data_IF_068005908044
#
_entry.id   IF_068005908044
#
_cell.length_a   1.000
_cell.length_b   1.000
_cell.length_c   1.000
_cell.angle_alpha   90.00
_cell.angle_beta   90.00
_cell.angle_gamma   90.00
#
_symmetry.space_group_name_H-M   'P 1'
#
loop_
_entity.id
_entity.type
_entity.pdbx_description
1 polymer ?
#
# COMPACT_ATOMS: atom_id res chain seq x y z
N UNK A 1 -0.13 13.51 -16.80
CA UNK A 1 0.84 13.48 -15.42
C UNK A 1 0.26 14.44 -14.96
N UNK A 2 -0.69 13.74 -13.56
CA UNK A 2 -1.02 14.25 -12.34
C UNK A 2 -0.41 14.74 -11.81
N UNK A 3 0.31 16.21 -11.76
CA UNK A 3 1.21 16.82 -10.50
C UNK A 3 0.29 16.72 -9.33
N UNK A 4 1.08 16.43 -8.43
CA UNK A 4 0.56 16.28 -6.68
C UNK A 4 0.76 17.97 -6.37
N UNK A 5 -0.19 18.29 -5.70
CA UNK A 5 0.17 19.96 -4.72
C UNK A 5 0.18 19.44 -3.66
N UNK A 6 0.27 18.63 -2.61
CA UNK A 6 0.03 18.19 -1.55
C UNK A 6 0.79 18.89 -0.65
N UNK A 7 2.47 19.50 -0.95
CA UNK A 7 3.05 19.68 0.10
C UNK A 7 2.77 21.81 0.73
N UNK A 8 2.20 22.09 -1.26
CA UNK A 8 1.62 23.59 -1.04
C UNK A 8 0.30 23.76 -0.32
N UNK A 9 -0.48 22.56 -0.51
CA UNK A 9 -1.64 22.39 0.29
C UNK A 9 -1.73 22.11 1.46
N UNK A 10 -1.05 21.65 2.34
CA UNK A 10 -1.11 21.60 4.01
C UNK A 10 -0.20 22.67 4.34
N UNK A 11 0.95 23.66 3.28
CA UNK A 11 1.32 24.73 3.95
C UNK A 11 2.44 24.63 5.02
N UNK A 12 2.93 23.06 4.88
CA UNK A 12 3.97 22.83 6.07
C UNK A 12 5.29 23.87 5.80
N UNK A 13 5.24 23.99 7.51
CA UNK A 13 6.36 24.80 7.97
C UNK A 13 7.39 23.77 8.64
N UNK A 14 8.96 23.67 8.35
CA UNK A 14 9.91 23.20 8.91
C UNK A 14 9.84 21.86 9.04
N UNK A 15 10.65 20.37 9.41
CA UNK A 15 11.07 19.25 9.22
C UNK A 15 9.59 18.38 9.48
N UNK A 16 8.99 17.59 9.14
CA UNK A 16 7.94 16.91 8.84
C UNK A 16 8.36 15.44 9.43
N UNK A 17 7.43 15.23 10.13
CA UNK A 17 7.10 13.91 10.43
C UNK A 17 5.53 13.17 9.57
N UNK A 18 5.73 11.62 9.21
CA UNK A 18 4.30 11.52 8.78
C UNK A 18 4.05 10.89 9.50
N UNK A 19 3.14 10.35 10.07
CA UNK A 19 2.30 9.40 10.81
C UNK A 19 1.19 8.89 10.34
N UNK A 20 1.53 7.18 10.09
CA UNK A 20 0.34 6.03 9.61
C UNK A 20 0.13 5.22 11.37
N UNK A 21 -1.31 5.09 11.53
CA UNK A 21 -1.85 4.70 12.54
C UNK A 21 -2.89 3.91 12.35
N UNK A 22 -3.28 2.41 12.15
CA UNK A 22 -4.51 1.93 12.04
C UNK A 22 -4.15 0.34 12.13
N UNK A 23 -3.59 -0.34 12.46
CA UNK A 23 -3.72 -1.15 12.93
C UNK A 23 -4.10 -1.77 13.84
N UNK A 24 -5.34 -2.81 14.05
CA UNK A 24 -6.03 -2.82 15.19
C UNK A 24 -5.89 -3.34 16.65
N UNK A 25 -4.25 -3.98 16.68
CA UNK A 25 -3.34 -4.10 17.72
C UNK A 25 -2.85 -2.71 18.08
N UNK A 26 -3.57 -2.22 17.81
CA UNK A 26 -2.54 -0.38 18.64
C UNK A 26 -3.94 0.26 18.78
N UNK A 27 -4.73 0.68 17.60
CA UNK A 27 -6.13 1.56 17.75
C UNK A 27 -7.27 1.31 18.32
N UNK A 28 -7.27 -0.47 18.37
CA UNK A 28 -8.87 -0.95 19.22
C UNK A 28 -8.22 -1.25 20.84
N UNK A 29 -6.35 -1.01 21.14
CA UNK A 29 -6.12 -1.85 22.44
C UNK A 29 -6.00 0.08 22.95
N UNK A 30 -6.58 0.13 24.35
CA UNK A 30 -7.12 1.70 24.74
C UNK A 30 -5.43 1.83 25.16
N UNK A 31 -4.76 1.26 26.33
CA UNK A 31 -3.09 1.53 26.71
C UNK A 31 -2.81 1.75 25.79
N UNK A 32 -2.19 0.99 24.77
CA UNK A 32 -1.43 1.41 23.54
C UNK A 32 -1.84 2.52 22.84
N UNK A 33 -2.86 2.86 22.28
CA UNK A 33 -3.19 4.12 21.97
C UNK A 33 -3.28 5.37 22.90
N UNK A 34 -3.19 5.42 24.26
CA UNK A 34 -2.77 6.38 24.91
C UNK A 34 -1.63 6.94 25.32
N UNK A 35 -0.61 5.97 25.34
CA UNK A 35 0.99 5.48 25.21
C UNK A 35 1.55 6.40 24.03
N UNK A 36 1.10 5.83 22.42
CA UNK A 36 1.13 6.52 21.23
C UNK A 36 0.78 7.74 21.56
N UNK A 37 -0.45 8.63 21.72
CA UNK A 37 -0.89 9.80 21.90
C UNK A 37 -0.21 10.59 22.54
N UNK A 38 0.14 10.05 24.00
CA UNK A 38 1.05 10.74 24.69
C UNK A 38 2.43 11.05 24.05
N UNK A 39 3.12 10.16 23.49
CA UNK A 39 4.39 10.22 22.49
C UNK A 39 4.63 11.44 21.61
N UNK A 40 2.69 11.07 20.50
CA UNK A 40 2.73 12.29 19.82
C UNK A 40 2.90 13.66 20.36
N UNK A 41 2.17 13.80 21.48
CA UNK A 41 2.22 15.17 22.47
C UNK A 41 3.48 15.40 22.73
N UNK A 42 4.24 14.93 22.99
CA UNK A 42 5.73 14.87 24.05
C UNK A 42 6.69 15.18 22.66
N UNK A 43 6.89 14.81 21.46
CA UNK A 43 7.39 15.68 20.51
C UNK A 43 7.39 16.75 20.27
N UNK A 44 8.62 17.11 20.05
CA UNK A 44 8.78 18.66 19.53
C UNK A 44 9.63 19.04 18.30
N UNK A 45 9.93 19.93 17.78
CA UNK A 45 10.79 20.17 16.53
C UNK A 45 10.55 20.30 15.37
N UNK A 46 8.98 19.36 14.99
CA UNK A 46 8.57 18.60 13.81
C UNK A 46 7.14 18.49 14.12
N UNK A 47 7.07 19.66 12.55
CA UNK A 47 4.90 19.23 12.66
C UNK A 47 4.61 17.84 11.76
N UNK A 48 3.82 17.10 12.65
CA UNK A 48 3.33 15.67 12.52
C UNK A 48 2.03 15.62 11.34
N UNK A 49 1.91 14.93 10.50
CA UNK A 49 0.97 15.09 9.65
C UNK A 49 0.42 13.83 9.91
N UNK A 50 -0.80 13.87 10.20
CA UNK A 50 -1.41 12.23 10.59
C UNK A 50 -2.55 12.28 9.59
N UNK A 51 -2.85 11.29 8.20
CA UNK A 51 -4.05 11.04 7.93
C UNK A 51 -4.44 10.26 8.05
N UNK A 52 -5.34 10.45 9.14
CA UNK A 52 -6.29 9.53 10.24
C UNK A 52 -7.33 8.89 9.41
N UNK A 53 -7.78 7.69 9.48
CA UNK A 53 -8.55 6.84 9.10
C UNK A 53 -9.77 7.37 9.78
N UNK A 54 -10.97 7.09 9.31
CA UNK A 54 -12.33 7.64 10.00
C UNK A 54 -12.46 6.29 11.16
N UNK A 55 -12.15 5.10 10.92
CA UNK A 55 -12.18 4.13 11.96
C UNK A 55 -10.88 4.29 13.58
N UNK A 56 -10.00 5.19 13.24
CA UNK A 56 -8.75 5.85 13.88
C UNK A 56 -9.71 6.86 14.63
N UNK A 57 -10.30 7.95 13.98
CA UNK A 57 -10.91 9.20 14.89
C UNK A 57 -12.23 8.47 15.37
N UNK A 58 -12.82 7.58 15.74
CA UNK A 58 -14.01 6.89 16.02
C UNK A 58 -13.52 6.91 17.16
N UNK A 59 -12.49 5.90 17.32
CA UNK A 59 -11.82 4.95 18.79
C UNK A 59 -10.77 6.33 19.16
N UNK A 60 -10.23 7.12 18.80
CA UNK A 60 -9.41 8.57 19.48
C UNK A 60 -10.82 9.05 20.23
N UNK A 61 -12.07 9.35 19.54
CA UNK A 61 -13.07 10.14 20.01
C UNK A 61 -13.49 9.44 21.75
N UNK A 62 -14.13 8.05 21.53
CA UNK A 62 -14.29 7.21 22.40
C UNK A 62 -13.58 7.00 23.39
N UNK A 63 -12.50 6.63 23.28
CA UNK A 63 -11.39 6.83 24.21
C UNK A 63 -10.80 8.36 24.75
N UNK A 64 -11.36 9.71 24.52
CA UNK A 64 -11.51 11.22 24.77
C UNK A 64 -9.93 11.36 24.32
N UNK A 65 -8.82 10.90 23.92
CA UNK A 65 -7.89 11.46 23.08
C UNK A 65 -7.85 12.27 22.20
N UNK A 66 -9.22 12.00 20.78
CA UNK A 66 -9.26 13.01 19.61
C UNK A 66 -8.94 14.62 20.06
N UNK A 67 -9.66 15.08 21.14
CA UNK A 67 -9.59 16.64 21.36
C UNK A 67 -8.00 17.29 21.75
N UNK A 68 -7.34 16.14 22.63
CA UNK A 68 -5.95 16.31 23.05
C UNK A 68 -5.08 16.78 21.73
N UNK A 69 -5.29 15.73 20.17
CA UNK A 69 -4.39 16.23 19.26
C UNK A 69 -5.44 16.68 18.87
N UNK A 70 -5.79 17.36 18.23
CA UNK A 70 -6.92 18.45 17.79
C UNK A 70 -6.01 19.98 18.03
N UNK A 71 -6.24 19.97 19.53
CA UNK A 71 -5.43 21.29 20.17
C UNK A 71 -4.13 21.53 19.40
N UNK A 72 -3.38 20.14 19.75
CA UNK A 72 -1.80 20.10 19.35
C UNK A 72 -1.08 21.08 18.12
N UNK A 73 -0.29 22.13 18.52
CA UNK A 73 -0.43 23.16 17.08
C UNK A 73 0.50 22.49 15.86
N UNK A 74 1.50 21.61 16.48
CA UNK A 74 2.24 20.60 15.77
C UNK A 74 1.29 19.69 15.19
N UNK A 75 0.60 18.99 15.43
CA UNK A 75 -0.27 17.71 14.96
C UNK A 75 -1.01 18.43 14.00
N UNK A 76 -1.11 17.61 12.74
CA UNK A 76 -2.14 17.96 11.33
C UNK A 76 -2.86 17.19 11.11
N UNK A 77 -3.74 16.64 12.07
CA UNK A 77 -4.68 15.34 11.64
C UNK A 77 -5.28 16.06 10.43
N UNK A 78 -5.28 14.84 9.47
CA UNK A 78 -6.23 15.28 8.02
C UNK A 78 -6.65 14.31 7.25
N UNK A 79 -7.53 14.34 6.61
CA UNK A 79 -8.51 13.29 5.95
C UNK A 79 -6.83 12.24 5.52
N UNK A 80 -7.39 10.92 4.70
CA UNK A 80 -6.90 10.36 3.95
C UNK A 80 -6.57 10.87 2.65
N UNK A 81 -5.22 10.96 2.20
CA UNK A 81 -4.75 11.52 0.86
C UNK A 81 -4.78 10.65 -0.47
N UNK A 82 -5.41 10.55 -1.19
CA UNK A 82 -4.15 9.56 -2.50
C UNK A 82 -2.89 9.21 -2.26
N UNK A 83 -2.45 8.15 -3.29
CA UNK A 83 -1.23 7.19 -3.03
C UNK A 83 -0.17 8.23 -3.35
N UNK A 84 -0.56 8.79 -4.55
CA UNK A 84 0.61 9.77 -5.08
C UNK A 84 1.18 10.54 -4.16
N UNK A 85 0.05 11.50 -3.87
CA UNK A 85 -0.23 12.50 -2.70
C UNK A 85 0.57 12.21 -1.31
N UNK A 86 0.34 10.93 -0.76
CA UNK A 86 1.17 10.45 0.27
C UNK A 86 2.62 9.90 0.29
N UNK A 87 2.62 9.70 -1.12
CA UNK A 87 4.32 9.04 -1.42
C UNK A 87 5.24 10.62 -1.46
N UNK A 88 4.55 11.23 -2.10
CA UNK A 88 5.27 12.62 -2.41
C UNK A 88 5.72 13.66 -0.98
N UNK A 89 4.71 13.17 0.36
CA UNK A 89 4.79 14.00 1.48
C UNK A 89 5.58 12.96 2.27
N UNK A 90 6.32 11.13 2.09
CA UNK A 90 6.71 11.03 2.51
C UNK A 90 8.04 10.67 1.95
N UNK A 91 8.35 11.50 0.94
CA UNK A 91 10.00 11.76 0.70
C UNK A 91 10.24 13.02 0.97
N UNK A 92 9.41 13.92 1.13
CA UNK A 92 9.77 15.30 2.18
C UNK A 92 9.70 15.28 3.52
N UNK A 93 9.66 13.93 4.07
CA UNK A 93 9.32 13.77 5.92
C UNK A 93 10.90 13.76 6.17
N UNK A 94 10.83 14.41 6.86
CA UNK A 94 12.19 14.08 8.00
C UNK A 94 12.51 12.28 8.75
N UNK A 95 11.15 11.83 9.23
CA UNK A 95 11.12 11.07 9.87
C UNK A 95 9.66 10.71 9.16
N UNK A 96 9.39 9.04 9.30
CA UNK A 96 8.08 8.50 9.31
C UNK A 96 7.82 7.62 10.45
N UNK A 97 6.75 7.79 10.87
CA UNK A 97 6.63 6.70 12.36
C UNK A 97 5.59 6.02 11.62
N UNK A 98 5.17 4.91 11.89
CA UNK A 98 4.20 3.79 10.67
C UNK A 98 3.62 2.76 12.02
N UNK A 99 2.77 2.45 11.98
CA UNK A 99 2.70 0.76 12.19
C UNK A 99 2.24 -0.19 10.84
N UNK A 100 2.18 0.31 9.40
CA UNK A 100 1.96 -0.01 8.55
C UNK A 100 3.14 -1.01 7.88
N UNK A 101 2.80 -2.07 7.22
CA UNK A 101 3.94 -2.90 6.26
C UNK A 101 4.25 -2.51 5.33
N UNK A 102 3.77 -1.48 4.61
CA UNK A 102 3.96 -1.35 3.40
C UNK A 102 5.04 0.11 3.49
N UNK A 103 4.86 0.83 4.17
CA UNK A 103 5.43 2.09 4.55
C UNK A 103 6.49 1.55 5.18
N UNK A 104 6.81 0.61 5.93
CA UNK A 104 8.36 0.47 6.29
C UNK A 104 9.22 -0.22 5.16
N UNK A 105 8.44 -0.70 3.88
CA UNK A 105 9.01 -0.74 2.32
C UNK A 105 9.43 0.35 1.89
N UNK A 106 8.56 1.62 1.60
CA UNK A 106 8.32 2.66 1.13
C UNK A 106 9.38 3.50 1.90
N UNK A 107 9.39 3.66 3.42
CA UNK A 107 10.67 4.40 3.86
C UNK A 107 11.92 4.21 3.72
N UNK A 108 12.52 2.89 3.42
CA UNK A 108 13.69 2.52 3.15
C UNK A 108 14.04 2.83 1.82
N UNK A 109 13.39 2.68 1.24
CA UNK A 109 13.07 2.92 -0.48
C UNK A 109 13.35 4.40 -0.91
N UNK A 110 13.11 5.23 -0.53
CA UNK A 110 12.89 6.66 -0.05
C UNK A 110 13.61 7.33 0.39
N UNK A 111 14.62 6.65 0.99
CA UNK A 111 15.59 7.36 2.31
C UNK A 111 15.00 7.95 3.09
N UNK A 112 14.05 7.29 3.86
CA UNK A 112 13.60 8.04 4.75
C UNK A 112 13.68 7.21 6.36
N UNK A 113 14.27 7.82 7.60
CA UNK A 113 14.55 7.13 8.63
C UNK A 113 12.77 6.70 9.03
N UNK A 114 13.01 5.62 9.77
CA UNK A 114 11.29 4.83 9.84
C UNK A 114 11.66 4.29 11.81
N UNK A 115 10.41 5.00 12.23
CA UNK A 115 9.97 4.39 13.53
C UNK A 115 8.83 3.47 13.18
N UNK A 116 9.06 2.04 13.25
CA UNK A 116 7.62 0.88 13.44
C UNK A 116 6.74 0.63 14.92
N UNK A 117 5.52 1.62 15.01
CA UNK A 117 4.78 1.60 16.31
C UNK A 117 4.65 -0.32 16.30
N UNK A 118 5.10 -0.96 16.46
CA UNK A 118 5.26 -2.77 16.87
C UNK A 118 6.06 -2.75 17.57
N UNK A 119 6.24 -3.87 17.88
CA UNK A 119 7.15 -4.74 18.67
C UNK A 119 7.42 -5.71 17.73
N UNK A 120 7.05 -6.20 16.96
CA UNK A 120 8.06 -7.23 15.63
C UNK A 120 7.13 -6.67 14.52
N UNK A 121 7.60 -6.91 13.16
CA UNK A 121 7.56 -6.90 12.22
C UNK A 121 7.60 -7.87 11.71
N UNK A 122 7.05 -7.95 10.05
CA UNK A 122 7.15 -9.12 9.12
C UNK A 122 8.60 -8.61 8.08
N UNK A 123 9.04 -7.36 7.98
CA UNK A 123 10.11 -6.77 7.48
C UNK A 123 11.27 -6.62 7.95
N UNK A 124 11.69 -7.60 8.57
CA UNK A 124 12.65 -7.49 9.64
C UNK A 124 14.26 -6.78 8.60
N UNK A 125 14.17 -6.97 7.21
CA UNK A 125 15.31 -6.65 6.42
C UNK A 125 15.87 -5.41 6.44
N UNK A 126 14.45 -4.01 6.81
CA UNK A 126 14.69 -2.73 7.23
C UNK A 126 15.05 -2.25 8.23
N UNK A 127 15.13 -3.26 9.45
CA UNK A 127 15.59 -3.00 10.79
C UNK A 127 17.08 -3.72 10.71
N UNK A 128 17.53 -4.47 9.97
CA UNK A 128 18.69 -5.19 10.04
C UNK A 128 19.97 -4.21 8.76
N UNK A 129 18.79 -3.39 7.78
CA UNK A 129 19.61 -2.72 7.17
C UNK A 129 19.71 -1.39 8.12
N UNK A 130 19.09 -1.10 8.83
CA UNK A 130 19.57 0.27 9.88
C UNK A 130 18.39 1.25 9.39
N UNK A 131 18.07 1.12 8.92
CA UNK A 131 16.85 2.06 8.15
C UNK A 131 15.27 2.66 9.23
N UNK A 132 15.35 1.34 9.92
CA UNK A 132 13.71 1.47 10.82
C UNK A 132 13.99 0.82 12.16
N UNK A 133 13.99 0.71 13.00
CA UNK A 133 13.76 0.83 14.69
C UNK A 133 12.16 0.41 15.14
N UNK A 134 12.13 -0.81 15.56
CA UNK A 134 11.21 -0.87 15.90
C UNK A 134 10.82 -0.52 17.59
N UNK A 135 9.90 0.25 17.65
CA UNK A 135 9.34 1.22 19.36
C UNK A 135 8.77 0.67 19.73
N UNK A 136 7.50 -0.08 19.22
CA UNK A 136 6.37 -0.68 20.23
C UNK A 136 5.38 0.63 20.14
N UNK A 137 4.87 0.65 21.51
CA UNK A 137 3.79 1.65 21.76
C UNK A 137 4.44 2.28 23.03
N UNK A 138 5.35 2.03 23.62
CA UNK A 138 6.27 2.53 24.99
C UNK A 138 5.90 4.68 24.79
N UNK A 139 5.86 5.09 25.31
CA UNK A 139 5.67 6.73 25.22
C UNK A 139 7.11 7.12 25.08
N UNK A 140 8.34 6.75 25.97
CA UNK A 140 9.77 7.00 26.53
C UNK A 140 10.80 6.59 25.77
N UNK A 141 10.09 5.29 24.69
CA UNK A 141 10.51 4.72 23.45
C UNK A 141 10.36 5.38 22.13
N UNK A 142 9.55 6.22 21.85
CA UNK A 142 8.92 6.69 20.62
C UNK A 142 9.83 7.78 20.67
N UNK A 143 9.66 8.42 22.18
CA UNK A 143 10.14 9.68 22.19
C UNK A 143 11.30 10.36 22.42
N UNK A 144 12.21 9.07 23.11
CA UNK A 144 13.37 9.47 23.24
C UNK A 144 14.31 8.74 21.28
N UNK A 145 14.18 7.78 20.85
CA UNK A 145 13.93 7.41 19.42
C UNK A 145 14.06 8.55 18.43
N UNK A 146 12.45 9.45 18.66
CA UNK A 146 12.72 10.94 17.71
C UNK A 146 13.73 11.98 18.21
N UNK A 147 14.02 11.58 19.58
CA UNK A 147 14.98 13.18 19.53
C UNK A 147 16.39 12.88 19.64
N UNK A 148 16.59 11.32 19.36
CA UNK A 148 18.29 10.95 19.43
C UNK A 148 18.11 11.25 17.63
N UNK A 149 17.04 10.73 16.25
CA UNK A 149 17.23 10.35 15.25
C UNK A 149 17.87 12.32 15.01
N UNK A 150 16.72 12.91 15.99
CA UNK A 150 17.09 14.35 15.19
C UNK A 150 18.24 15.12 15.93
N UNK A 151 18.68 14.67 17.07
CA UNK A 151 20.10 15.39 17.58
C UNK A 151 21.48 14.64 16.99
N UNK A 152 21.00 13.37 16.49
CA UNK A 152 22.43 12.99 16.34
C UNK A 152 22.62 12.94 14.93
N UNK A 153 23.02 13.63 14.01
CA UNK A 153 23.31 14.15 12.32
C UNK A 153 23.65 12.43 11.90
N UNK A 154 24.86 11.85 12.91
CA UNK A 154 25.17 10.95 12.54
C UNK A 154 24.58 9.59 12.01
N UNK A 155 23.49 9.33 12.91
CA UNK A 155 22.46 8.19 13.01
C UNK A 155 21.18 8.74 12.00
N UNK A 156 21.10 10.05 11.96
CA UNK A 156 19.72 10.37 11.08
C UNK A 156 20.39 9.97 9.66
N UNK A 157 21.83 10.36 8.75
CA UNK A 157 22.65 10.00 7.93
C UNK A 157 22.66 8.34 7.81
N UNK A 158 23.15 7.74 8.96
CA UNK A 158 22.87 6.28 9.07
C UNK A 158 21.87 5.78 8.33
N UNK A 159 20.74 6.04 8.61
CA UNK A 159 19.44 5.29 8.88
C UNK A 159 19.32 6.00 7.45
N UNK A 160 19.21 6.64 6.67
CA UNK A 160 18.90 7.73 5.53
C UNK A 160 19.12 7.11 4.37
N UNK A 161 20.25 6.27 4.47
CA UNK A 161 21.34 5.79 3.43
C UNK A 161 21.77 4.36 3.45
N UNK A 162 20.52 3.66 4.66
CA UNK A 162 20.65 2.18 4.84
C UNK A 162 20.00 1.18 3.68
N UNK A 163 20.66 0.51 3.00
CA UNK A 163 20.46 -0.11 1.64
C UNK A 163 19.18 -0.42 1.67
N UNK A 164 18.52 -0.27 0.38
CA UNK A 164 17.24 -1.07 0.37
C UNK A 164 17.82 -2.39 -0.40
N UNK A 165 16.58 -3.36 0.80
CA UNK A 165 17.22 -4.70 0.28
C UNK A 165 15.82 -5.08 -0.49
N UNK A 166 15.23 -4.20 -0.92
CA UNK A 166 14.11 -4.84 -1.90
C UNK A 166 14.23 -4.84 -3.24
N UNK A 167 15.39 -4.26 -3.75
CA UNK A 167 15.91 -4.26 -5.60
C UNK A 167 15.69 -3.30 -5.34
N UNK A 168 15.78 -2.98 -7.09
CA UNK A 168 15.75 -1.24 -7.93
C UNK A 168 14.98 -1.15 -8.78
N UNK A 169 13.72 -1.76 -8.35
CA UNK A 169 12.29 -1.48 -8.79
C UNK A 169 12.02 -2.28 -10.20
N UNK A 170 13.00 -3.01 -10.72
CA UNK A 170 12.34 -3.75 -11.66
C UNK A 170 11.78 -5.40 -11.28
N UNK A 171 11.11 -5.64 -10.41
CA UNK A 171 10.47 -6.70 -9.56
C UNK A 171 9.71 -7.16 -11.05
N UNK A 172 8.58 -5.64 -11.07
CA UNK A 172 7.92 -6.33 -12.57
C UNK A 172 8.01 -7.50 -13.73
N UNK A 173 9.71 -6.75 -14.09
CA UNK A 173 10.09 -7.09 -15.71
C UNK A 173 10.69 -8.33 -14.98
N UNK A 174 10.96 -8.53 -13.83
CA UNK A 174 12.09 -10.04 -13.26
C UNK A 174 10.78 -11.41 -13.21
N UNK A 175 9.31 -11.03 -12.89
CA UNK A 175 8.00 -11.84 -12.68
C UNK A 175 8.04 -12.18 -13.94
N UNK A 176 7.71 -11.38 -15.20
CA UNK A 176 6.94 -11.76 -16.11
C UNK A 176 8.02 -12.65 -17.02
N UNK A 177 9.74 -12.14 -16.93
CA UNK A 177 10.65 -12.91 -17.33
C UNK A 177 10.19 -14.34 -16.38
N UNK A 178 10.28 -14.23 -15.53
CA UNK A 178 10.47 -15.88 -14.97
C UNK A 178 8.90 -16.42 -15.01
N UNK A 179 7.76 -15.66 -15.58
CA UNK A 179 7.16 -16.68 -16.03
C UNK A 179 6.92 -16.82 -17.58
N UNK A 180 7.25 -16.36 -18.27
CA UNK A 180 7.76 -16.61 -19.60
C UNK A 180 8.80 -18.15 -19.35
N UNK A 181 9.60 -18.01 -19.07
CA UNK A 181 10.81 -19.08 -18.60
C UNK A 181 9.60 -20.53 -18.28
N UNK A 182 9.21 -20.25 -17.18
CA UNK A 182 8.47 -21.86 -16.79
C UNK A 182 7.39 -22.09 -17.87
N UNK A 183 6.83 -20.77 -18.49
CA UNK A 183 6.18 -21.57 -19.62
C UNK A 183 7.00 -21.97 -20.70
N UNK A 184 8.00 -21.37 -21.54
CA UNK A 184 8.92 -21.90 -22.53
C UNK A 184 9.55 -23.17 -22.05
N UNK A 185 9.67 -23.88 -20.74
CA UNK A 185 10.34 -24.95 -19.81
C UNK A 185 8.62 -25.76 -20.16
N UNK A 186 7.51 -25.48 -19.96
CA UNK A 186 6.56 -26.36 -19.72
C UNK A 186 6.19 -26.70 -18.17
N UNK A 187 6.86 -25.73 -17.69
CA UNK A 187 6.00 -26.09 -15.62
C UNK A 187 5.25 -25.61 -15.32
N UNK A 188 4.58 -24.80 -16.00
CA UNK A 188 3.21 -24.45 -15.88
C UNK A 188 2.17 -24.99 -16.44
N UNK A 189 2.11 -26.38 -16.84
CA UNK A 189 1.25 -27.40 -16.48
C UNK A 189 0.55 -27.65 -15.15
N UNK A 190 -0.27 -26.75 -14.61
CA UNK A 190 -0.66 -26.61 -13.12
C UNK A 190 -2.27 -27.60 -13.72
N UNK A 191 -2.51 -28.64 -13.28
CA UNK A 191 -3.95 -29.46 -13.82
C UNK A 191 -4.73 -28.40 -12.57
N UNK A 192 -5.84 -27.94 -13.12
CA UNK A 192 -6.72 -27.42 -11.71
C UNK A 192 -7.29 -28.95 -11.61
N UNK A 193 -7.33 -28.88 -9.76
CA UNK A 193 -8.46 -29.89 -9.34
C UNK A 193 -9.44 -30.02 -10.20
N UNK A 194 -10.00 -31.76 -10.34
CA UNK A 194 -10.75 -31.97 -11.52
C UNK A 194 -12.65 -31.60 -10.89
N UNK A 195 -11.88 -31.29 -9.49
CA UNK A 195 -13.57 -30.59 -9.00
C UNK A 195 -13.36 -29.31 -8.48
N UNK A 196 -13.38 -28.64 -9.21
CA UNK A 196 -13.36 -27.03 -8.46
C UNK A 196 -15.37 -27.43 -8.30
N UNK A 197 -15.52 -26.98 -6.85
CA UNK A 197 -17.32 -27.04 -6.79
C UNK A 197 -17.48 -25.85 -7.08
N UNK A 198 -18.58 -25.59 -8.24
CA UNK A 198 -19.43 -24.53 -8.03
C UNK A 198 -18.81 -23.21 -8.56
N UNK A 199 -17.76 -22.79 -9.57
CA UNK A 199 -17.15 -21.76 -9.46
C UNK A 199 -17.27 -21.60 -11.13
N UNK A 200 -17.71 -19.42 -11.57
CA UNK A 200 -16.87 -19.57 -12.61
C UNK A 200 -15.75 -20.10 -13.07
N UNK A 201 -15.15 -20.30 -14.89
CA UNK A 201 -14.05 -20.63 -14.72
C UNK A 201 -13.60 -18.93 -15.81
N UNK A 202 -12.59 -18.55 -15.45
CA UNK A 202 -12.00 -17.37 -15.90
C UNK A 202 -10.72 -17.97 -17.14
N UNK A 203 -11.24 -17.55 -18.40
CA UNK A 203 -10.45 -17.77 -19.21
C UNK A 203 -9.77 -16.57 -20.34
N UNK A 204 -8.71 -16.45 -20.97
CA UNK A 204 -7.95 -15.41 -21.78
C UNK A 204 -7.98 -16.08 -22.78
N UNK A 205 -8.99 -16.04 -24.73
CA UNK A 205 -9.07 -16.03 -25.47
C UNK A 205 -8.89 -15.20 -26.29
N UNK A 206 -7.59 -15.07 -27.96
CA UNK A 206 -8.17 -14.73 -28.91
C UNK A 206 -8.87 -15.28 -29.89
N UNK A 207 -9.61 -13.80 -30.21
CA UNK A 207 -10.97 -14.33 -30.69
C UNK A 207 -10.71 -13.83 -32.52
N UNK A 208 -10.46 -14.70 -33.45
CA UNK A 208 -10.23 -15.13 -35.13
C UNK A 208 -11.13 -14.58 -35.86
N UNK A 209 -12.54 -14.45 -35.34
CA UNK A 209 -13.76 -14.40 -35.67
C UNK A 209 -14.06 -12.98 -35.98
N UNK A 210 -14.51 -12.12 -37.12
CA UNK A 210 -14.92 -11.06 -37.38
C UNK A 210 -16.55 -11.02 -36.19
N UNK A 211 -16.68 -10.97 -34.69
CA UNK A 211 -17.53 -10.46 -34.27
C UNK A 211 -17.40 -8.91 -33.04
N UNK A 212 -18.84 -9.46 -33.06
CA UNK A 212 -18.75 -8.37 -31.63
C UNK A 212 -18.84 -8.93 -30.15
N UNK A 213 -19.23 -7.99 -29.24
CA UNK A 213 -19.36 -8.49 -27.99
C UNK A 213 -20.73 -9.59 -27.70
N UNK A 214 -21.41 -8.71 -28.10
CA UNK A 214 -23.33 -9.09 -28.48
C UNK A 214 -23.42 -10.52 -28.90
N UNK A 215 -22.49 -10.55 -30.26
CA UNK A 215 -22.53 -11.90 -30.89
C UNK A 215 -21.89 -13.35 -30.74
N UNK A 216 -20.87 -12.78 -29.51
CA UNK A 216 -20.16 -14.08 -29.03
C UNK A 216 -20.95 -14.23 -27.79
N UNK A 217 -21.33 -13.57 -26.79
CA UNK A 217 -21.93 -14.12 -25.58
C UNK A 217 -23.15 -14.43 -25.84
N UNK A 218 -24.25 -14.29 -27.16
CA UNK A 218 -25.07 -15.05 -28.34
C UNK A 218 -25.38 -16.13 -28.53
N UNK A 219 -23.86 -16.74 -28.96
CA UNK A 219 -22.96 -17.70 -29.26
C UNK A 219 -22.68 -18.50 -28.34
N UNK A 220 -22.73 -18.29 -26.96
CA UNK A 220 -21.67 -18.82 -25.96
C UNK A 220 -22.61 -18.39 -24.51
N UNK A 221 -23.82 -18.63 -24.33
CA UNK A 221 -24.73 -17.99 -23.63
C UNK A 221 -23.77 -18.41 -21.88
N UNK A 222 -23.11 -19.30 -21.70
CA UNK A 222 -22.19 -20.11 -20.80
C UNK A 222 -21.13 -18.39 -20.64
N UNK A 223 -20.70 -17.82 -21.18
CA UNK A 223 -20.11 -17.10 -21.45
C UNK A 223 -20.11 -15.66 -21.29
N UNK A 224 -19.68 -15.13 -20.42
CA UNK A 224 -19.35 -13.16 -20.51
C UNK A 224 -18.29 -12.68 -20.26
N UNK A 225 -17.91 -11.76 -21.65
CA UNK A 225 -17.07 -10.92 -21.18
C UNK A 225 -17.13 -10.30 -20.93
N UNK A 226 -15.16 -9.91 -19.66
CA UNK A 226 -15.17 -9.36 -18.41
C UNK A 226 -14.60 -7.96 -19.59
N UNK A 227 -13.90 -7.95 -19.70
CA UNK A 227 -12.38 -7.19 -20.42
C UNK A 227 -12.17 -7.41 -22.15
N UNK A 228 -11.56 -6.79 -22.53
CA UNK A 228 -11.31 -6.41 -24.16
C UNK A 228 -9.80 -6.28 -24.25
N UNK A 229 -9.09 -6.76 -24.78
CA UNK A 229 -7.75 -6.42 -24.52
C UNK A 229 -6.92 -6.05 -26.29
N UNK A 230 -6.71 -4.57 -26.46
CA UNK A 230 -6.36 -4.35 -27.82
C UNK A 230 -4.91 -3.80 -27.64
N UNK A 231 -4.38 -5.04 -27.71
CA UNK A 231 -2.93 -4.93 -27.83
C UNK A 231 -2.64 -5.21 -25.74
N UNK A 232 -2.14 -4.53 -25.48
CA UNK A 232 -1.61 -3.79 -23.79
C UNK A 232 -2.85 -3.17 -22.97
N UNK A 233 -4.02 -2.60 -24.16
CA UNK A 233 -5.08 -1.75 -23.52
C UNK A 233 -6.24 -2.63 -23.29
N UNK A 234 -6.39 -2.34 -21.84
CA UNK A 234 -8.18 -2.82 -21.28
C UNK A 234 -9.00 -2.40 -21.61
N UNK A 235 -10.24 -2.36 -22.68
CA UNK A 235 -11.58 -2.24 -22.64
C UNK A 235 -12.65 -2.31 -21.95
N UNK A 236 -13.64 -1.96 -21.77
CA UNK A 236 -14.62 -2.57 -21.28
C UNK A 236 -15.80 -2.98 -22.56
N UNK A 237 -16.14 -3.84 -22.16
CA UNK A 237 -17.24 -4.48 -23.21
C UNK A 237 -18.70 -4.03 -23.28
N UNK A 238 -18.89 -3.59 -24.46
CA UNK A 238 -20.12 -3.27 -25.02
C UNK A 238 -20.67 -3.60 -26.28
N UNK A 239 -22.08 -4.18 -26.56
CA UNK A 239 -22.73 -4.85 -27.52
C UNK A 239 -22.10 -4.40 -28.94
N UNK A 240 -21.35 -3.69 -29.31
CA UNK A 240 -21.33 -3.30 -30.60
C UNK A 240 -19.63 -2.78 -30.68
N UNK A 241 -18.61 -3.81 -29.54
CA UNK A 241 -17.23 -3.38 -29.81
C UNK A 241 -16.96 -5.08 -30.48
N UNK A 242 -16.31 -4.47 -31.29
CA UNK A 242 -15.77 -5.51 -32.76
C UNK A 242 -14.27 -6.12 -31.72
N UNK A 243 -14.64 -7.54 -31.16
CA UNK A 243 -13.61 -8.15 -30.85
C UNK A 243 -12.55 -9.26 -31.70
N UNK A 244 -12.61 -8.96 -33.00
CA UNK A 244 -11.97 -10.14 -33.95
C UNK A 244 -10.18 -9.37 -33.88
N UNK A 245 -9.60 -10.09 -33.66
CA UNK A 245 -8.07 -10.30 -33.62
C UNK A 245 -7.61 -9.87 -32.07
N UNK A 246 -8.51 -9.76 -31.31
CA UNK A 246 -8.39 -8.66 -30.00
C UNK A 246 -7.94 -9.98 -27.98
N UNK A 247 -7.78 -10.21 -27.79
CA UNK A 247 -7.76 -11.09 -26.57
C UNK A 247 -8.62 -10.37 -25.69
N UNK A 248 -9.67 -11.65 -25.26
CA UNK A 248 -10.80 -11.40 -24.48
C UNK A 248 -10.13 -12.07 -23.38
N UNK A 249 -10.83 -11.18 -21.97
CA UNK A 249 -11.11 -12.08 -20.36
C UNK A 249 -12.30 -12.48 -20.37
N UNK A 250 -12.92 -13.84 -20.48
CA UNK A 250 -14.46 -14.76 -20.21
C UNK A 250 -14.67 -14.54 -19.03
N UNK A 251 -15.66 -14.80 -18.28
CA UNK A 251 -16.25 -15.81 -16.77
C UNK A 251 -17.29 -16.85 -18.01
N UNK A 252 -17.02 -17.86 -17.70
CA UNK A 252 -17.66 -19.53 -18.72
C UNK A 252 -18.37 -19.87 -16.95
N UNK A 253 -19.37 -20.22 -16.70
CA UNK A 253 -20.30 -20.78 -16.06
C UNK A 253 -19.92 -22.12 -16.08
N UNK A 254 -19.44 -23.14 -15.25
CA UNK A 254 -19.37 -24.83 -15.20
C UNK A 254 -21.03 -25.08 -15.04
N UNK A 255 -21.44 -25.80 -15.94
CA UNK A 255 -22.88 -26.14 -15.33
C UNK A 255 -22.43 -27.58 -14.22
N UNK A 256 -23.25 -27.26 -12.84
CA UNK A 256 -22.76 -27.97 -12.19
C UNK A 256 -23.44 -29.45 -12.78
N UNK A 257 -22.28 -30.44 -12.99
CA UNK A 257 -22.66 -31.74 -13.12
C UNK A 257 -23.80 -32.54 -12.21
N UNK A 258 -24.82 -33.01 -13.13
CA UNK A 258 -25.67 -33.64 -12.06
C UNK A 258 -24.08 -35.46 -11.84
#
# INVERSE_FOLDING_TARGET
SKSSHIMSELKLEGDILSLTLHRAENVDDRERLENIVEALLKIQGLTIVFPVHPRTVKTLREFGMYSQLEKAPHIRMIKPIGYLDFLILESNSKLLVTDSGGIQEEAITLDVPCLTLRYNTERPETVHAGGNILVGSNTEKITSDVARILADNSLYQQMKKAPNPYGDGTASEQMVDAIQDAFNQGKLEIKPPEKIAGGQIKKLLIVDEPVTVAEFEEKNPDCTINIVFDGVNPKFPHSNLSIHGKTIMISQSCAAGL
#
